data_IF_112767536969
#
_entry.id   IF_112767536969
#
_cell.length_a   1.000
_cell.length_b   1.000
_cell.length_c   1.000
_cell.angle_alpha   90.00
_cell.angle_beta   90.00
_cell.angle_gamma   90.00
#
_symmetry.space_group_name_H-M   'P 1'
#
loop_
_entity.id
_entity.type
_entity.pdbx_description
1 polymer ?
#
# COMPACT_ATOMS: atom_id res chain seq x y z
N UNK A 1 5.64 -10.52 6.15
CA UNK A 1 5.79 -8.95 6.84
C UNK A 1 6.47 -9.21 7.96
N UNK A 2 6.66 -9.61 9.29
CA UNK A 2 7.35 -10.11 10.23
C UNK A 2 8.99 -10.19 9.49
N UNK A 3 8.74 -11.28 8.34
CA UNK A 3 10.60 -11.38 8.64
C UNK A 3 10.80 -10.68 7.74
N UNK A 4 10.32 -9.57 7.18
CA UNK A 4 10.38 -7.75 6.71
C UNK A 4 10.98 -6.89 7.71
N UNK A 5 10.28 -7.44 9.02
CA UNK A 5 11.02 -6.41 9.83
C UNK A 5 12.29 -6.61 10.85
N UNK A 6 13.02 -7.84 10.53
CA UNK A 6 14.03 -8.54 10.95
C UNK A 6 14.32 -7.82 12.20
N UNK A 7 13.64 -8.68 13.20
CA UNK A 7 13.50 -8.58 14.67
C UNK A 7 14.68 -9.81 15.21
N UNK A 8 14.98 -8.62 15.85
CA UNK A 8 16.07 -9.43 16.51
C UNK A 8 15.57 -9.69 18.40
N UNK A 9 15.98 -10.37 19.47
CA UNK A 9 15.90 -9.59 20.69
C UNK A 9 16.36 -9.04 21.31
N UNK A 10 15.83 -7.78 21.68
CA UNK A 10 16.24 -6.95 22.72
C UNK A 10 15.36 -5.49 21.95
N UNK A 11 15.05 -5.68 20.77
CA UNK A 11 14.58 -4.48 19.75
C UNK A 11 13.25 -4.18 20.45
N UNK A 12 13.57 -2.86 20.75
CA UNK A 12 12.01 -2.14 21.00
C UNK A 12 11.60 -2.20 19.64
N UNK A 13 10.02 -2.39 19.80
CA UNK A 13 9.15 -2.62 18.97
C UNK A 13 7.70 -1.65 18.88
N UNK A 14 7.21 -0.91 18.32
CA UNK A 14 5.93 -0.15 17.50
C UNK A 14 5.26 -0.89 17.17
N UNK A 15 3.85 -1.97 17.60
CA UNK A 15 3.04 -1.98 16.50
C UNK A 15 1.53 -1.34 16.14
N UNK A 16 1.12 -1.12 14.88
CA UNK A 16 0.41 0.12 14.67
C UNK A 16 -1.00 -0.62 14.20
N UNK A 17 -2.18 -1.04 14.77
CA UNK A 17 -3.29 -1.80 14.49
C UNK A 17 -3.07 -3.37 15.06
N UNK A 18 -2.98 -3.59 16.67
CA UNK A 18 -3.46 -4.33 17.72
C UNK A 18 -4.07 -5.42 17.27
N UNK A 19 -5.41 -5.42 16.90
CA UNK A 19 -6.10 -5.79 16.40
C UNK A 19 -7.21 -6.67 17.28
N UNK A 20 -6.64 -8.36 16.60
CA UNK A 20 -7.09 -9.32 18.20
C UNK A 20 -5.73 -9.46 18.80
N UNK A 21 -5.16 -8.89 19.01
CA UNK A 21 -3.40 -9.42 19.82
C UNK A 21 -2.37 -10.53 19.07
N UNK A 22 -2.42 -11.10 17.77
CA UNK A 22 -1.74 -12.04 17.46
C UNK A 22 -0.14 -11.25 17.09
N UNK A 23 -0.52 -10.67 16.49
CA UNK A 23 0.86 -10.00 15.40
C UNK A 23 1.72 -9.57 16.74
N UNK A 24 1.10 -8.36 18.20
CA UNK A 24 1.46 -8.32 19.16
C UNK A 24 2.32 -9.62 19.93
N UNK A 25 1.93 -10.39 19.61
CA UNK A 25 2.34 -11.91 20.66
C UNK A 25 3.15 -12.22 20.38
N UNK A 26 3.22 -12.06 18.75
CA UNK A 26 4.76 -12.87 18.29
C UNK A 26 5.82 -11.97 18.41
N UNK A 27 5.73 -10.76 18.20
CA UNK A 27 6.55 -9.09 18.18
C UNK A 27 7.07 -10.00 19.60
N UNK A 28 6.21 -9.78 20.65
CA UNK A 28 7.04 -10.12 22.45
C UNK A 28 7.48 -11.07 22.67
N UNK A 29 6.79 -12.30 21.99
CA UNK A 29 8.14 -13.44 21.91
C UNK A 29 9.26 -13.54 21.35
N UNK A 30 9.61 -12.69 20.13
CA UNK A 30 10.99 -12.74 19.67
C UNK A 30 11.88 -11.85 19.82
N UNK A 31 11.02 -10.48 20.79
CA UNK A 31 12.05 -10.03 21.08
C UNK A 31 12.15 -9.58 22.51
N UNK A 32 11.18 -10.25 23.57
CA UNK A 32 11.51 -10.44 24.70
C UNK A 32 10.08 -9.79 25.86
N UNK A 33 9.92 -10.01 27.01
CA UNK A 33 9.09 -9.38 27.64
C UNK A 33 8.97 -8.09 28.03
N UNK A 34 7.77 -7.04 27.66
CA UNK A 34 8.15 -5.65 27.23
C UNK A 34 8.65 -4.80 26.45
N UNK A 35 8.80 -5.52 25.30
CA UNK A 35 9.60 -4.73 24.15
C UNK A 35 8.49 -4.21 23.21
N UNK A 36 7.22 -4.41 23.04
CA UNK A 36 6.52 -4.54 22.56
C UNK A 36 5.03 -3.31 22.89
N UNK A 37 5.20 -2.25 22.39
CA UNK A 37 4.34 -1.65 22.56
C UNK A 37 3.22 -1.85 21.21
N UNK A 38 1.70 -1.89 21.56
CA UNK A 38 0.79 -2.46 20.25
C UNK A 38 -0.33 -1.03 20.58
N UNK A 39 -0.44 -0.43 19.31
CA UNK A 39 -1.68 0.67 19.34
C UNK A 39 -3.09 0.45 18.72
N UNK A 40 -4.24 0.74 19.20
CA UNK A 40 -5.32 0.15 18.53
C UNK A 40 -6.44 1.54 19.00
N UNK A 41 -6.73 1.71 18.08
CA UNK A 41 -7.48 3.11 17.53
C UNK A 41 -8.98 2.68 18.74
N UNK A 42 -9.64 1.39 18.26
CA UNK A 42 -10.73 0.94 18.47
C UNK A 42 -10.57 0.40 19.91
N UNK A 43 -11.12 1.09 21.25
CA UNK A 43 -10.93 0.99 22.25
C UNK A 43 -11.74 -0.32 23.58
N UNK A 44 -12.41 -1.11 22.32
CA UNK A 44 -13.16 -2.69 22.89
C UNK A 44 -12.21 -3.62 22.24
N UNK A 45 -11.44 -3.30 21.02
CA UNK A 45 -10.22 -4.22 20.15
C UNK A 45 -9.16 -4.45 21.19
N UNK A 46 -9.09 -3.36 21.73
CA UNK A 46 -7.71 -2.93 22.66
C UNK A 46 -7.93 -3.41 23.81
N UNK A 47 -9.31 -3.44 24.37
CA UNK A 47 -9.60 -4.50 25.47
C UNK A 47 -9.61 -5.73 25.76
N UNK A 48 -10.24 -6.32 24.01
CA UNK A 48 -10.02 -7.53 23.91
C UNK A 48 -8.47 -8.29 23.73
N UNK A 49 -8.09 -7.53 22.85
CA UNK A 49 -6.86 -8.04 22.63
C UNK A 49 -5.75 -8.11 24.29
N UNK A 50 -6.22 -7.03 25.11
CA UNK A 50 -5.07 -7.17 26.02
C UNK A 50 -5.72 -8.65 26.77
N UNK A 51 -6.70 -8.72 27.23
CA UNK A 51 -6.98 -10.13 27.52
C UNK A 51 -6.59 -11.47 26.98
N UNK A 52 -6.93 -11.85 25.74
CA UNK A 52 -5.80 -12.06 24.73
C UNK A 52 -4.44 -12.68 24.90
N UNK A 53 -3.85 -11.50 25.12
CA UNK A 53 -2.23 -11.27 25.54
C UNK A 53 -2.14 -11.95 26.36
N UNK A 54 -2.48 -11.58 28.09
CA UNK A 54 -2.68 -12.10 29.29
C UNK A 54 -2.43 -13.42 29.18
N UNK A 55 -3.96 -14.21 28.48
CA UNK A 55 -4.15 -15.48 28.14
C UNK A 55 -2.95 -15.93 28.20
N UNK A 56 -2.78 -15.43 26.67
CA UNK A 56 -1.31 -15.84 26.04
C UNK A 56 0.06 -16.38 26.71
N UNK A 57 -0.16 -15.10 28.06
CA UNK A 57 1.23 -14.81 28.85
C UNK A 57 2.34 -13.55 28.02
N UNK A 58 1.83 -12.77 26.97
CA UNK A 58 2.57 -12.19 26.39
C UNK A 58 2.80 -11.12 26.90
N UNK A 59 4.01 -10.38 27.16
CA UNK A 59 4.09 -9.02 28.10
C UNK A 59 4.29 -8.01 26.87
N UNK A 60 2.95 -7.29 26.73
CA UNK A 60 2.78 -6.42 25.62
C UNK A 60 2.36 -5.37 26.29
N UNK A 61 2.52 -4.30 25.97
CA UNK A 61 1.82 -2.76 26.72
C UNK A 61 0.71 -2.61 25.36
N UNK A 62 -0.61 -2.43 25.52
CA UNK A 62 -1.51 -2.43 24.43
C UNK A 62 -1.95 -0.50 24.64
N UNK A 63 -2.17 -0.20 23.88
CA UNK A 63 -2.79 1.40 24.02
C UNK A 63 -3.64 1.43 23.16
N UNK A 64 -4.68 2.47 23.52
CA UNK A 64 -6.06 2.68 22.97
C UNK A 64 -5.97 4.22 22.41
N UNK A 65 -5.39 4.33 21.10
CA UNK A 65 -5.32 5.78 20.63
C UNK A 65 -5.23 5.61 18.97
N UNK A 66 -4.96 6.22 18.69
CA UNK A 66 -5.03 6.62 16.77
C UNK A 66 -3.51 6.50 16.84
N UNK A 67 -3.29 5.35 16.06
CA UNK A 67 -1.45 5.14 15.57
C UNK A 67 -1.17 6.00 14.34
N UNK A 68 -1.81 7.28 13.60
CA UNK A 68 -1.52 7.72 12.38
C UNK A 68 -0.58 8.64 13.27
N UNK A 69 0.14 9.12 14.37
CA UNK A 69 0.72 9.74 14.61
C UNK A 69 1.74 9.32 15.57
N UNK A 70 2.02 7.75 14.78
CA UNK A 70 2.86 6.77 16.30
C UNK A 70 2.53 6.60 17.76
N UNK A 71 3.54 6.79 18.81
CA UNK A 71 3.46 6.38 19.76
C UNK A 71 4.71 6.99 20.71
N UNK A 72 4.54 8.45 20.80
CA UNK A 72 5.65 9.12 21.14
C UNK A 72 6.59 9.06 22.87
N UNK A 73 5.61 8.18 23.64
CA UNK A 73 5.67 8.18 24.45
C UNK A 73 7.04 6.60 25.10
N UNK A 74 6.91 5.88 23.85
CA UNK A 74 7.95 4.91 23.81
C UNK A 74 8.58 5.01 22.74
N UNK A 75 8.96 6.19 21.75
CA UNK A 75 9.88 6.60 21.27
C UNK A 75 11.42 6.20 22.26
N UNK A 76 12.18 6.32 21.52
CA UNK A 76 12.69 5.80 19.89
C UNK A 76 12.52 4.10 19.71
N UNK A 77 11.71 3.34 18.46
CA UNK A 77 11.61 2.03 18.25
C UNK A 77 12.79 1.83 17.64
N UNK A 78 13.16 0.62 17.46
CA UNK A 78 14.45 0.31 16.91
C UNK A 78 13.50 -0.93 15.37
N UNK A 79 12.00 -1.27 15.62
CA UNK A 79 11.25 -1.35 15.06
C UNK A 79 9.48 -0.89 14.46
N UNK A 80 9.36 -1.00 13.71
CA UNK A 80 8.02 -0.28 13.75
C UNK A 80 7.20 -1.16 12.46
N UNK A 81 5.59 -1.72 12.89
CA UNK A 81 5.25 -2.03 12.08
C UNK A 81 3.83 -1.87 11.62
N UNK A 82 2.97 -1.31 10.81
CA UNK A 82 1.87 -0.96 10.47
C UNK A 82 0.84 -2.68 10.13
N UNK A 83 -0.14 -2.49 10.59
CA UNK A 83 -0.97 -4.09 10.41
C UNK A 83 -2.08 -3.20 9.80
N UNK A 84 -2.49 -2.46 9.13
CA UNK A 84 -3.18 -1.67 8.27
C UNK A 84 -2.94 -0.90 6.74
N UNK A 85 -3.32 -0.57 5.68
CA UNK A 85 -2.58 -0.15 4.57
C UNK A 85 -2.47 1.39 4.91
N UNK A 86 -1.89 1.99 4.33
CA UNK A 86 -1.19 3.53 4.21
C UNK A 86 -1.30 4.16 2.97
N UNK A 87 -1.67 5.04 2.12
CA UNK A 87 -0.97 5.74 1.04
C UNK A 87 0.46 6.50 1.01
N UNK A 88 0.88 7.03 2.27
CA UNK A 88 1.49 8.07 2.55
C UNK A 88 2.18 7.31 4.05
N UNK A 89 3.44 7.03 3.45
CA UNK A 89 4.14 6.92 5.46
C UNK A 89 4.09 8.24 6.23
N UNK A 90 3.58 8.28 7.26
CA UNK A 90 3.44 9.44 8.24
C UNK A 90 4.98 9.48 8.85
N UNK A 91 4.99 10.86 8.55
CA UNK A 91 6.66 11.55 8.87
C UNK A 91 6.77 11.22 10.42
N UNK A 92 5.70 11.06 11.17
CA UNK A 92 5.85 10.74 12.93
C UNK A 92 6.73 9.16 12.54
N UNK A 93 6.20 8.19 11.85
CA UNK A 93 6.72 6.90 11.80
C UNK A 93 8.18 7.00 12.02
N UNK A 94 9.23 8.00 11.04
CA UNK A 94 10.41 8.17 10.88
C UNK A 94 11.02 8.90 11.91
N UNK A 95 10.33 9.58 12.35
CA UNK A 95 10.99 10.73 13.92
C UNK A 95 10.34 9.41 14.82
N UNK A 96 10.24 8.38 15.27
CA UNK A 96 10.43 7.93 15.95
C UNK A 96 11.03 6.74 16.33
N UNK A 97 11.27 6.46 14.99
CA UNK A 97 12.31 5.79 14.62
C UNK A 97 13.56 5.32 14.64
N UNK A 98 14.73 4.76 15.27
CA UNK A 98 16.23 5.62 15.60
C UNK A 98 16.45 4.99 13.99
N UNK A 99 17.38 6.18 14.13
CA UNK A 99 18.53 6.13 12.89
C UNK A 99 18.66 4.32 12.86
N UNK A 100 19.12 3.92 11.19
CA UNK A 100 19.10 2.41 11.17
C UNK A 100 18.65 1.63 12.12
N UNK A 101 17.35 2.27 12.13
CA UNK A 101 15.80 1.34 12.56
C UNK A 101 14.84 1.26 11.25
N UNK A 102 13.88 0.33 11.79
CA UNK A 102 12.82 -0.50 10.47
C UNK A 102 11.60 -0.45 10.66
N UNK A 103 11.00 0.81 9.43
CA UNK A 103 9.49 0.51 9.44
C UNK A 103 8.84 -0.46 8.24
N UNK A 104 8.02 -1.15 8.54
CA UNK A 104 7.02 -1.59 7.86
C UNK A 104 5.79 -1.67 7.48
N UNK A 105 5.44 -1.66 6.36
CA UNK A 105 4.22 -0.92 6.73
C UNK A 105 3.45 -2.38 4.71
N UNK A 106 1.96 -2.32 4.82
CA UNK A 106 1.33 -2.24 3.67
C UNK A 106 0.92 -0.86 3.14
N UNK A 107 1.36 -0.60 1.72
CA UNK A 107 1.20 0.53 0.72
C UNK A 107 0.65 0.40 -0.15
N UNK A 108 -0.33 1.38 -0.89
CA UNK A 108 -0.81 1.28 -2.06
C UNK A 108 -2.11 0.23 -1.77
N UNK A 109 -2.43 -0.42 -1.26
CA UNK A 109 -3.52 -1.32 -0.78
C UNK A 109 -3.03 -3.19 -1.78
N UNK A 110 -1.33 -2.94 -2.28
CA UNK A 110 -1.23 -3.93 -3.07
C UNK A 110 -0.09 -4.91 -2.59
N UNK A 111 1.21 -3.89 -1.83
CA UNK A 111 2.33 -4.45 -1.34
C UNK A 111 2.56 -4.04 0.20
N UNK A 112 3.91 -4.17 0.40
CA UNK A 112 4.52 -3.56 1.81
C UNK A 112 5.43 -3.30 1.57
N UNK A 113 6.25 -2.09 2.23
CA UNK A 113 7.49 -1.63 2.18
C UNK A 113 7.90 -1.93 3.02
N UNK A 114 9.56 -1.90 3.22
CA UNK A 114 10.56 -1.78 4.76
C UNK A 114 11.49 -0.68 4.64
N UNK A 115 11.17 0.13 5.12
CA UNK A 115 12.01 1.45 4.92
C UNK A 115 12.79 1.10 6.33
N UNK A 116 14.29 1.53 6.02
CA UNK A 116 15.80 1.76 7.03
C UNK A 116 15.88 3.71 7.44
N UNK A 117 15.76 3.96 8.15
CA UNK A 117 15.75 5.08 8.73
C UNK A 117 17.11 5.75 7.97
N UNK A 118 17.73 6.88 7.71
CA UNK A 118 18.84 7.15 7.63
C UNK A 118 19.66 7.59 9.04
N UNK A 119 21.05 7.79 8.87
CA UNK A 119 21.67 7.54 9.96
C UNK A 119 21.76 9.22 10.85
N UNK A 120 20.94 10.07 9.76
CA UNK A 120 21.20 11.59 10.25
C UNK A 120 19.43 11.65 10.93
N UNK A 121 18.76 10.47 10.38
CA UNK A 121 17.52 10.65 11.30
C UNK A 121 16.24 11.59 9.65
N UNK A 122 16.86 11.78 8.82
CA UNK A 122 16.17 13.08 8.42
C UNK A 122 15.55 12.04 6.57
N UNK A 123 15.85 11.15 6.60
CA UNK A 123 14.88 10.27 5.53
C UNK A 123 14.60 8.90 5.97
N UNK A 124 13.99 7.93 5.10
CA UNK A 124 13.53 6.48 5.04
C UNK A 124 13.39 6.16 3.64
N UNK A 125 14.18 5.44 3.41
CA UNK A 125 14.58 4.53 2.40
C UNK A 125 14.41 3.44 2.35
N UNK A 126 13.76 2.19 1.57
CA UNK A 126 13.80 1.09 1.09
C UNK A 126 12.99 0.07 0.16
N UNK A 127 12.62 -0.82 0.42
CA UNK A 127 12.43 -1.60 -1.39
C UNK A 127 11.08 -2.04 -0.48
N UNK A 128 9.88 -2.55 -1.35
CA UNK A 128 9.24 -3.38 -1.11
C UNK A 128 9.57 -4.59 -1.22
N UNK A 129 8.61 -5.44 -0.24
CA UNK A 129 8.91 -6.47 0.36
C UNK A 129 7.89 -8.39 0.05
N UNK A 130 6.85 -7.69 -0.84
CA UNK A 130 5.92 -8.41 -0.75
C UNK A 130 4.60 -8.09 -1.10
N UNK A 131 3.79 -8.83 -1.52
CA UNK A 131 2.16 -8.12 -1.88
C UNK A 131 1.72 -8.22 -0.17
N UNK A 132 0.82 -7.82 0.07
CA UNK A 132 0.22 -7.07 0.89
C UNK A 132 -1.29 -6.47 0.82
N UNK A 133 -2.37 -7.35 1.10
CA UNK A 133 -3.77 -6.47 1.35
C UNK A 133 -4.55 -6.03 2.44
N UNK A 134 -4.30 -5.05 2.69
CA UNK A 134 -4.64 -4.60 4.19
C UNK A 134 -5.73 -3.67 4.49
N UNK A 135 -6.70 -3.74 5.26
CA UNK A 135 -7.44 -2.61 5.32
C UNK A 135 -6.93 -1.23 5.63
N UNK A 136 -7.35 -0.89 5.16
CA UNK A 136 -7.15 1.03 5.34
C UNK A 136 -7.31 1.50 6.47
N UNK A 137 -6.22 2.50 6.82
CA UNK A 137 -6.47 2.79 7.94
C UNK A 137 -7.45 4.21 8.11
N UNK A 138 -7.72 3.80 9.36
CA UNK A 138 -9.34 4.57 9.41
C UNK A 138 -9.44 6.06 9.03
N UNK A 139 -10.30 6.26 8.28
CA UNK A 139 -10.62 8.06 8.32
C UNK A 139 -9.70 8.30 6.58
N UNK A 140 -9.29 7.25 5.83
CA UNK A 140 -9.06 7.05 5.23
C UNK A 140 -9.54 6.52 3.96
N UNK A 141 -11.14 5.87 4.26
CA UNK A 141 -12.28 5.06 3.64
C UNK A 141 -12.58 6.41 3.27
N UNK A 142 -12.92 7.57 2.09
CA UNK A 142 -13.73 8.16 1.96
C UNK A 142 -14.93 6.41 1.51
N UNK A 143 -15.79 6.61 1.23
CA UNK A 143 -16.36 5.67 0.27
C UNK A 143 -15.91 5.92 -1.03
N UNK A 144 -15.11 5.41 -1.65
CA UNK A 144 -14.47 5.37 -3.40
C UNK A 144 -15.75 4.97 -4.66
N UNK A 145 -16.47 6.65 -4.86
CA UNK A 145 -17.43 5.94 -5.05
C UNK A 145 -17.28 4.71 -6.44
N UNK A 146 -18.54 3.83 -6.33
CA UNK A 146 -18.37 2.82 -7.39
C UNK A 146 -17.97 3.34 -8.78
N UNK A 147 -17.51 2.24 -9.67
CA UNK A 147 -17.55 2.75 -11.47
C UNK A 147 -19.10 3.33 -11.47
N UNK A 148 -20.07 2.51 -11.33
CA UNK A 148 -21.17 3.34 -12.11
C UNK A 148 -21.87 4.66 -11.49
N UNK A 149 -21.23 5.13 -9.98
CA UNK A 149 -21.84 6.44 -9.33
C UNK A 149 -20.63 7.31 -10.55
N UNK A 150 -19.09 6.64 -10.52
CA UNK A 150 -18.52 7.62 -11.13
C UNK A 150 -18.73 8.22 -12.66
N UNK A 151 -19.15 7.27 -13.26
CA UNK A 151 -19.65 6.75 -15.08
C UNK A 151 -21.28 7.43 -15.21
N UNK A 152 -22.03 7.51 -13.98
CA UNK A 152 -23.38 8.21 -13.88
C UNK A 152 -23.77 7.76 -15.18
N UNK A 153 -24.64 8.91 -15.98
CA UNK A 153 -25.07 8.42 -16.94
C UNK A 153 -24.02 8.98 -18.11
N UNK A 154 -23.17 9.27 -18.01
CA UNK A 154 -21.67 9.25 -19.10
C UNK A 154 -22.14 8.98 -20.35
N UNK A 155 -21.97 9.67 -21.43
CA UNK A 155 -22.16 8.80 -22.86
C UNK A 155 -20.74 8.51 -22.87
N UNK A 156 -20.28 7.58 -23.47
CA UNK A 156 -18.88 7.39 -24.31
C UNK A 156 -18.92 8.22 -25.02
N UNK A 157 -17.53 8.94 -25.27
CA UNK A 157 -16.87 10.17 -26.14
C UNK A 157 -16.17 9.42 -26.99
N UNK A 158 -15.02 8.69 -26.57
CA UNK A 158 -14.46 7.98 -27.25
C UNK A 158 -14.35 6.05 -26.87
N UNK A 159 -14.92 5.79 -28.59
CA UNK A 159 -14.63 4.30 -28.22
C UNK A 159 -13.69 3.84 -29.41
N UNK A 160 -12.67 2.67 -29.29
CA UNK A 160 -11.50 2.34 -30.00
C UNK A 160 -11.06 0.76 -29.41
N UNK A 161 -10.65 0.51 -30.50
CA UNK A 161 -9.41 -0.62 -29.87
C UNK A 161 -8.90 -0.41 -29.04
N UNK A 162 -8.44 -1.80 -28.36
CA UNK A 162 -7.41 -1.50 -27.16
C UNK A 162 -6.63 -2.50 -27.15
N UNK A 163 -5.04 -2.28 -28.19
CA UNK A 163 -4.98 -3.96 -28.57
C UNK A 163 -3.69 -4.41 -27.56
N UNK A 164 -4.55 -4.69 -26.43
CA UNK A 164 -3.95 -5.60 -25.66
C UNK A 164 -5.24 -6.88 -25.33
N UNK A 165 -4.13 -7.99 -25.21
CA UNK A 165 -4.93 -8.88 -23.88
C UNK A 165 -5.21 -8.05 -22.25
N UNK A 166 -6.03 -8.60 -21.67
CA UNK A 166 -6.29 -8.23 -20.52
C UNK A 166 -5.97 -9.11 -18.95
N UNK A 167 -6.01 -10.27 -19.70
CA UNK A 167 -5.33 -11.15 -19.07
C UNK A 167 -4.44 -10.94 -17.72
N UNK A 168 -3.29 -9.96 -17.96
CA UNK A 168 -2.42 -10.13 -16.94
C UNK A 168 -3.19 -8.95 -16.30
N UNK A 169 -3.89 -7.83 -16.39
CA UNK A 169 -4.77 -7.22 -15.03
C UNK A 169 -5.31 -7.87 -14.41
N UNK A 170 -5.55 -9.20 -14.52
CA UNK A 170 -6.21 -10.50 -13.33
C UNK A 170 -4.66 -10.99 -13.15
N UNK A 171 -3.96 -11.67 -13.44
CA UNK A 171 -3.19 -12.92 -13.26
C UNK A 171 -1.51 -11.95 -13.04
N UNK A 172 -1.23 -10.98 -12.94
CA UNK A 172 0.01 -10.37 -12.99
C UNK A 172 -0.01 -9.35 -12.15
N UNK A 173 0.68 -9.99 -10.93
CA UNK A 173 0.91 -9.03 -9.43
C UNK A 173 1.65 -8.24 -9.51
N UNK A 174 2.70 -8.34 -10.61
CA UNK A 174 3.62 -7.01 -11.03
C UNK A 174 3.21 -5.63 -11.67
N UNK A 175 2.82 -6.08 -12.40
CA UNK A 175 2.02 -5.24 -13.37
C UNK A 175 1.01 -4.44 -12.32
N UNK A 176 0.17 -5.37 -11.89
CA UNK A 176 -0.69 -4.27 -11.20
C UNK A 176 -0.16 -3.60 -10.22
N UNK A 177 0.63 -3.99 -9.42
CA UNK A 177 1.68 -3.13 -8.91
C UNK A 177 2.36 -1.93 -9.60
N UNK A 178 3.26 -2.27 -10.18
CA UNK A 178 3.40 -0.71 -11.78
C UNK A 178 2.52 -0.20 -11.82
N UNK A 179 1.07 -0.50 -12.30
CA UNK A 179 0.15 0.47 -12.76
C UNK A 179 -0.16 1.13 -11.35
N UNK A 180 -0.33 0.46 -10.35
CA UNK A 180 -0.65 1.22 -9.06
C UNK A 180 -0.10 2.58 -8.67
N UNK A 181 1.48 1.94 -8.79
CA UNK A 181 2.95 3.17 -8.52
C UNK A 181 2.76 4.35 -9.57
N UNK A 182 2.65 4.25 -10.92
CA UNK A 182 1.96 4.95 -12.17
C UNK A 182 1.02 5.91 -11.81
N UNK A 183 -0.31 5.15 -11.80
CA UNK A 183 -1.62 5.66 -11.91
C UNK A 183 -2.03 5.44 -10.35
N UNK A 184 -1.68 6.57 -8.94
CA UNK A 184 -2.42 6.20 -8.01
C UNK A 184 -3.45 6.38 -7.65
N UNK A 185 -4.21 7.11 -8.54
CA UNK A 185 -5.58 7.72 -8.46
C UNK A 185 -6.38 7.16 -8.95
N UNK A 186 -5.74 5.99 -10.07
CA UNK A 186 -6.98 5.01 -10.42
C UNK A 186 -7.30 3.96 -9.61
N UNK A 187 -8.88 3.77 -9.92
CA UNK A 187 -9.03 2.31 -8.97
C UNK A 187 -9.72 1.41 -10.52
N UNK A 188 -9.27 0.62 -10.68
CA UNK A 188 -9.11 -0.29 -11.53
C UNK A 188 -9.93 -1.82 -10.92
N UNK A 189 -10.77 -2.50 -11.75
CA UNK A 189 -11.94 -3.41 -10.91
C UNK A 189 -11.52 -4.47 -12.36
N UNK A 190 -11.33 -5.86 -12.10
CA UNK A 190 -10.81 -6.76 -13.18
C UNK A 190 -12.39 -7.93 -12.98
N UNK A 191 -13.17 -8.53 -13.92
CA UNK A 191 -14.00 -9.38 -13.57
C UNK A 191 -13.72 -9.72 -15.06
N UNK A 192 -14.49 -11.17 -14.92
CA UNK A 192 -15.27 -12.06 -16.13
C UNK A 192 -16.34 -11.84 -16.14
N UNK A 193 -17.09 -11.76 -17.32
CA UNK A 193 -18.61 -12.18 -17.06
C UNK A 193 -19.00 -13.04 -18.91
N UNK A 194 -20.03 -13.26 -19.31
CA UNK A 194 -20.59 -13.72 -20.41
C UNK A 194 -19.83 -13.68 -21.32
N UNK A 195 -19.32 -12.08 -21.47
CA UNK A 195 -18.93 -11.63 -22.81
C UNK A 195 -17.15 -11.61 -22.93
N UNK A 196 -16.63 -12.02 -21.53
CA UNK A 196 -15.10 -11.91 -21.90
C UNK A 196 -14.49 -11.65 -20.28
N UNK A 197 -13.38 -11.16 -20.38
CA UNK A 197 -12.66 -10.36 -19.51
C UNK A 197 -13.05 -8.65 -19.38
N UNK A 198 -13.44 -8.31 -17.99
CA UNK A 198 -13.65 -6.73 -18.49
C UNK A 198 -12.59 -6.00 -17.56
N UNK A 199 -12.45 -4.74 -17.85
CA UNK A 199 -11.89 -4.04 -16.66
C UNK A 199 -12.10 -2.70 -16.37
N UNK A 200 -13.25 -2.41 -15.30
CA UNK A 200 -13.55 -1.10 -15.00
C UNK A 200 -12.56 -0.57 -14.46
N UNK A 201 -12.04 1.14 -15.06
CA UNK A 201 -11.51 2.27 -14.33
C UNK A 201 -11.98 3.27 -14.61
N UNK A 202 -11.71 3.88 -13.33
CA UNK A 202 -12.29 5.41 -12.72
C UNK A 202 -11.34 5.96 -12.03
N UNK A 203 -11.34 7.42 -12.05
CA UNK A 203 -10.24 8.29 -11.08
C UNK A 203 -11.23 8.74 -10.13
N UNK A 204 -12.21 8.26 -9.31
CA UNK A 204 -13.20 8.86 -8.27
C UNK A 204 -14.08 10.02 -8.67
N UNK A 205 -13.81 10.62 -9.42
CA UNK A 205 -14.28 11.79 -9.89
C UNK A 205 -15.16 12.19 -11.14
N UNK A 206 -15.24 12.05 -12.32
CA UNK A 206 -15.44 12.17 -13.78
C UNK A 206 -14.94 11.38 -14.53
N UNK A 207 -14.17 11.09 -14.33
CA UNK A 207 -13.35 10.46 -15.64
C UNK A 207 -13.58 8.56 -15.75
N UNK A 208 -13.99 8.16 -16.56
CA UNK A 208 -14.26 6.09 -16.49
C UNK A 208 -13.47 5.82 -17.79
N UNK A 209 -13.23 4.43 -17.61
CA UNK A 209 -12.86 3.52 -18.85
C UNK A 209 -13.60 2.10 -18.20
N UNK A 210 -13.77 1.48 -19.72
CA UNK A 210 -14.18 -0.12 -19.60
C UNK A 210 -13.31 -0.94 -20.65
N UNK A 211 -12.29 -1.44 -20.26
CA UNK A 211 -11.90 -2.37 -21.25
C UNK A 211 -12.44 -3.69 -21.26
N UNK A 212 -13.48 -4.07 -22.67
CA UNK A 212 -13.94 -5.01 -22.60
C UNK A 212 -13.32 -6.33 -23.77
N UNK A 213 -13.29 -6.63 -23.77
CA UNK A 213 -12.25 -8.29 -24.54
C UNK A 213 -13.85 -9.07 -25.07
N UNK A 214 -13.74 -8.55 -26.56
CA UNK A 214 -14.75 -9.12 -27.53
C UNK A 214 -14.34 -10.16 -27.91
N UNK A 215 -15.40 -11.34 -28.43
CA UNK A 215 -15.08 -12.15 -28.89
C UNK A 215 -13.57 -11.69 -30.49
N UNK A 216 -13.41 -12.89 -30.72
CA UNK A 216 -12.09 -12.89 -31.36
C UNK A 216 -10.66 -12.46 -31.12
N UNK A 217 -10.89 -12.57 -30.10
CA UNK A 217 -9.46 -12.32 -29.28
C UNK A 217 -9.12 -10.26 -29.35
N UNK A 218 -9.93 -9.46 -29.73
CA UNK A 218 -9.45 -8.15 -29.63
C UNK A 218 -10.39 -7.33 -28.57
N UNK A 219 -10.02 -6.41 -28.17
CA UNK A 219 -10.41 -5.48 -27.14
C UNK A 219 -10.74 -4.31 -27.12
N UNK A 220 -11.96 -3.71 -26.63
CA UNK A 220 -12.61 -2.39 -27.09
C UNK A 220 -12.12 -1.35 -25.49
N UNK A 221 -11.81 -0.31 -26.19
CA UNK A 221 -11.41 0.53 -25.00
C UNK A 221 -12.83 1.73 -24.97
N UNK A 222 -13.58 1.95 -24.39
CA UNK A 222 -14.65 2.68 -23.98
C UNK A 222 -14.46 3.75 -22.99
N UNK A 223 -14.26 5.11 -22.92
CA UNK A 223 -14.36 5.85 -21.70
C UNK A 223 -14.75 7.16 -22.25
N UNK A 224 -14.87 7.77 -21.43
CA UNK A 224 -15.45 9.24 -21.03
C UNK A 224 -15.36 10.08 -20.15
N UNK A 225 -15.49 11.26 -19.89
CA UNK A 225 -14.87 12.21 -19.38
C UNK A 225 -13.65 13.18 -19.22
N UNK A 226 -13.19 14.16 -18.39
CA UNK A 226 -12.08 14.72 -18.76
C UNK A 226 -10.64 14.07 -19.14
N UNK A 227 -10.48 13.27 -18.53
CA UNK A 227 -8.80 12.61 -18.83
C UNK A 227 -9.30 11.07 -19.56
N UNK A 228 -8.50 10.17 -19.71
CA UNK A 228 -8.29 9.51 -21.38
C UNK A 228 -7.85 8.60 -20.62
N UNK A 229 -8.41 7.80 -19.87
CA UNK A 229 -8.03 6.57 -18.29
C UNK A 229 -7.89 5.37 -19.34
N UNK A 230 -8.01 4.89 -20.22
CA UNK A 230 -7.70 4.40 -21.24
C UNK A 230 -6.50 4.16 -21.58
N UNK A 231 -6.06 5.49 -22.73
CA UNK A 231 -4.61 5.98 -22.76
C UNK A 231 -4.01 5.97 -21.87
N UNK A 232 -4.00 6.09 -20.55
CA UNK A 232 -3.08 6.57 -19.35
C UNK A 232 -2.77 5.15 -19.26
N UNK A 233 -3.75 4.35 -18.93
CA UNK A 233 -3.26 2.59 -18.48
C UNK A 233 -2.49 2.31 -19.67
N UNK A 234 -2.35 2.55 -21.08
CA UNK A 234 -2.28 1.77 -21.89
C UNK A 234 -0.52 2.07 -21.89
N UNK A 235 -0.19 3.56 -21.56
CA UNK A 235 0.84 4.50 -21.68
C UNK A 235 1.89 3.79 -20.34
N UNK A 236 0.81 3.68 -19.08
CA UNK A 236 1.67 3.20 -18.02
C UNK A 236 2.01 1.80 -18.17
N UNK A 237 1.02 0.78 -18.99
CA UNK A 237 1.70 -0.19 -19.04
C UNK A 237 2.89 -0.12 -20.19
N UNK A 238 2.83 0.53 -21.09
CA UNK A 238 3.98 0.49 -22.12
C UNK A 238 5.47 0.85 -21.35
N UNK A 239 4.99 1.45 -20.71
CA UNK A 239 6.84 2.21 -19.65
C UNK A 239 6.72 0.42 -19.16
N UNK A 240 5.95 0.06 -18.68
CA UNK A 240 6.22 -1.08 -17.55
C UNK A 240 7.30 -2.25 -18.35
N UNK A 241 6.12 -2.36 -19.49
CA UNK A 241 6.88 -3.35 -20.76
C UNK A 241 8.23 -3.07 -21.57
N UNK A 242 9.00 -1.86 -21.50
CA UNK A 242 10.06 -0.91 -22.23
C UNK A 242 10.97 -1.07 -20.96
N UNK A 243 10.40 -0.81 -19.74
CA UNK A 243 12.08 -1.56 -18.38
C UNK A 243 11.94 -2.43 -18.31
N UNK A 244 11.41 -3.30 -19.33
CA UNK A 244 11.65 -4.67 -18.72
C UNK A 244 10.68 -5.43 -17.74
N UNK A 245 9.40 -5.00 -17.69
CA UNK A 245 8.87 -5.99 -17.03
C UNK A 245 9.28 -6.08 -15.47
N UNK A 246 9.40 -4.87 -14.81
CA UNK A 246 10.18 -5.21 -13.86
C UNK A 246 8.95 -5.69 -12.74
N UNK A 247 9.69 -6.69 -11.57
CA UNK A 247 9.06 -7.11 -10.64
C UNK A 247 8.76 -6.31 -9.93
N UNK A 248 7.46 -6.63 -9.08
CA UNK A 248 7.23 -5.37 -7.56
C UNK A 248 8.30 -5.45 -6.59
N UNK A 249 9.21 -6.24 -6.40
CA UNK A 249 10.35 -6.64 -5.79
C UNK A 249 11.70 -5.49 -6.11
N UNK A 250 11.88 -5.13 -7.28
CA UNK A 250 12.32 -3.66 -7.90
C UNK A 250 12.03 -2.38 -8.01
N UNK A 251 10.78 -2.32 -6.90
CA UNK A 251 10.80 -0.74 -6.32
C UNK A 251 10.83 -0.64 -5.28
N UNK A 252 11.34 0.76 -4.79
CA UNK A 252 11.37 0.72 -3.66
C UNK A 252 10.56 2.25 -3.24
N UNK A 253 10.61 3.17 -2.26
CA UNK A 253 10.17 4.07 -1.62
C UNK A 253 11.51 5.28 -1.28
N UNK A 254 11.79 6.00 -1.30
CA UNK A 254 12.02 7.28 -0.36
C UNK A 254 11.43 8.21 0.46
N UNK A 255 11.31 8.25 1.65
CA UNK A 255 10.69 9.65 2.55
C UNK A 255 11.86 10.47 3.17
N UNK A 256 11.09 11.91 2.97
CA UNK A 256 12.44 12.48 2.73
C UNK A 256 11.24 14.02 3.33
N UNK A 257 12.46 15.28 3.80
CA UNK A 257 11.71 16.44 3.98
C UNK A 257 10.28 16.82 4.87
N UNK A 258 10.73 15.82 6.39
CA UNK A 258 9.66 16.29 6.74
C UNK A 258 8.47 15.19 6.55
N UNK A 259 8.68 14.39 6.15
CA UNK A 259 7.69 13.64 5.10
C UNK A 259 6.89 14.38 3.84
N UNK A 260 7.16 15.53 3.66
CA UNK A 260 6.15 16.58 2.68
C UNK A 260 6.85 15.77 0.43
N UNK A 261 8.38 15.10 1.09
CA UNK A 261 8.44 14.27 -0.16
C UNK A 261 8.52 12.93 0.07
N UNK A 262 7.63 12.54 -0.87
CA UNK A 262 7.69 10.52 -0.99
C UNK A 262 7.43 10.81 -2.42
N UNK A 263 8.29 9.07 -2.85
CA UNK A 263 8.10 8.73 -3.98
C UNK A 263 8.62 7.20 -3.92
N UNK A 264 8.06 6.51 -5.38
CA UNK A 264 8.41 5.58 -5.58
C UNK A 264 9.44 5.31 -6.76
N UNK A 265 10.44 4.31 -6.80
CA UNK A 265 11.54 3.91 -7.70
C UNK A 265 11.70 2.95 -7.95
N UNK A 266 12.15 3.01 -9.48
CA UNK A 266 12.47 0.91 -9.90
C UNK A 266 14.27 1.21 -9.87
N UNK A 267 14.40 -0.14 -9.80
CA UNK A 267 15.86 -0.52 -9.76
C UNK A 267 17.06 0.19 -9.42
N UNK A 268 16.62 1.48 -9.16
CA UNK A 268 17.75 2.38 -8.86
C UNK A 268 17.36 4.10 -8.17
N UNK A 269 17.47 4.15 -6.68
CA UNK A 269 16.50 5.39 -6.25
C UNK A 269 17.71 6.56 -6.50
N UNK A 270 18.85 6.51 -7.19
CA UNK A 270 19.24 7.75 -7.76
C UNK A 270 18.89 8.47 -9.42
N UNK A 271 19.12 7.22 -9.87
CA UNK A 271 18.75 7.30 -11.13
C UNK A 271 17.66 6.29 -12.03
N UNK A 272 16.73 5.46 -11.22
CA UNK A 272 15.86 4.71 -11.93
C UNK A 272 14.51 6.08 -12.14
N UNK A 273 13.85 5.32 -12.55
CA UNK A 273 12.07 5.82 -13.03
C UNK A 273 12.11 6.11 -11.44
N UNK A 274 10.93 7.40 -11.44
CA UNK A 274 10.42 7.87 -10.11
C UNK A 274 9.28 8.35 -9.98
N UNK A 275 8.42 8.15 -9.27
CA UNK A 275 6.81 8.06 -9.20
C UNK A 275 6.57 9.21 -8.14
N UNK A 276 5.99 10.39 -7.78
CA UNK A 276 5.51 11.32 -6.46
C UNK A 276 4.52 10.50 -5.77
N UNK A 277 4.36 10.27 -4.66
CA UNK A 277 3.49 10.12 -3.67
C UNK A 277 2.54 11.72 -3.35
N UNK A 278 1.62 11.65 -3.70
CA UNK A 278 1.05 13.00 -3.65
C UNK A 278 0.03 12.65 -2.36
#
# INVERSE_FOLDING_TARGET
>A
MLDSLLLEPGHRVLELGTGCGWNAALLSWRTGPHRTVSVETDPELARTARRALERAGAAVAVEAADGTGGWPPGALYDRMIATYAVERIPWAWVAQTRPGGRIVAPWGHLGHVALTVAEDGQSAAGWVQGLAQFMPARGTEAAEPDFLQVRGRGESDDERPFLRDLAPLSDDAHLRFALRVALPDLCITVAADEDGLNAWIHDGAASWAVLSAVGDGKTIADQGGPRRLADELETAWDAWLQEGCPDLYDYGMTVTDGGATQYMWAHDPVTGPRWPIV
#
